data_IF_378242891201
#
_entry.id   IF_378242891201
#
_cell.length_a   1.000
_cell.length_b   1.000
_cell.length_c   1.000
_cell.angle_alpha   90.00
_cell.angle_beta   90.00
_cell.angle_gamma   90.00
#
_symmetry.space_group_name_H-M   'P 1'
#
loop_
_entity.id
_entity.type
_entity.pdbx_description
1 polymer ?
#
# COMPACT_ATOMS: atom_id res chain seq x y z
N UNK A 1 3.80 12.49 -80.14
CA UNK A 1 3.94 10.77 -80.19
C UNK A 1 4.91 10.40 -79.34
N UNK A 2 4.31 9.14 -78.50
CA UNK A 2 5.05 8.38 -77.83
C UNK A 2 5.79 8.60 -76.50
N UNK A 3 5.79 8.12 -75.40
CA UNK A 3 5.50 6.93 -75.13
C UNK A 3 4.88 7.27 -73.72
N UNK A 4 3.92 6.63 -73.10
CA UNK A 4 3.21 6.24 -71.08
C UNK A 4 4.67 5.14 -71.28
N UNK A 5 4.91 4.80 -69.85
CA UNK A 5 4.81 3.18 -69.52
C UNK A 5 6.06 3.49 -68.32
N UNK A 6 5.57 3.18 -66.87
CA UNK A 6 6.24 2.80 -66.21
C UNK A 6 8.03 3.06 -65.33
N UNK A 7 8.21 2.62 -63.96
CA UNK A 7 7.86 1.53 -62.99
C UNK A 7 8.21 2.36 -61.66
N UNK A 8 7.40 1.94 -60.67
CA UNK A 8 7.50 1.85 -59.26
C UNK A 8 8.86 1.59 -58.32
N UNK A 9 9.46 2.37 -57.72
CA UNK A 9 10.57 2.14 -57.25
C UNK A 9 10.32 2.61 -55.65
N UNK A 10 10.00 1.78 -54.83
CA UNK A 10 10.06 2.22 -53.40
C UNK A 10 11.39 1.88 -53.05
N UNK A 11 12.13 2.35 -52.33
CA UNK A 11 12.97 2.63 -51.47
C UNK A 11 13.07 3.00 -50.14
N UNK A 12 12.23 2.58 -49.14
CA UNK A 12 12.36 2.58 -47.59
C UNK A 12 13.80 2.74 -47.29
N UNK A 13 14.62 3.85 -46.71
CA UNK A 13 15.57 4.28 -46.16
C UNK A 13 14.87 4.52 -44.50
N UNK A 14 14.56 3.33 -43.58
CA UNK A 14 13.74 4.15 -42.52
C UNK A 14 15.26 4.97 -41.76
N UNK A 15 15.29 5.84 -41.23
CA UNK A 15 15.94 6.62 -40.33
C UNK A 15 15.35 5.68 -39.18
N UNK A 16 16.26 5.38 -38.18
CA UNK A 16 16.24 4.04 -37.08
C UNK A 16 16.11 5.75 -35.65
N UNK A 17 15.36 6.46 -35.79
CA UNK A 17 15.45 7.14 -34.58
C UNK A 17 15.55 6.16 -33.20
N UNK A 18 16.16 5.69 -32.85
CA UNK A 18 16.24 4.81 -31.59
C UNK A 18 16.31 5.65 -30.52
N UNK A 19 14.98 6.54 -30.54
CA UNK A 19 14.79 6.79 -29.27
C UNK A 19 14.76 5.67 -27.94
N UNK A 20 16.13 6.02 -27.44
CA UNK A 20 16.03 5.49 -26.34
C UNK A 20 14.88 6.18 -25.56
N UNK A 21 13.73 5.24 -24.97
CA UNK A 21 13.29 5.13 -24.09
C UNK A 21 14.11 4.86 -23.10
N UNK A 22 14.43 6.33 -22.06
CA UNK A 22 14.96 6.61 -20.74
C UNK A 22 13.67 6.48 -20.59
N UNK A 23 13.11 5.03 -19.65
CA UNK A 23 12.09 4.76 -19.02
C UNK A 23 13.24 5.54 -17.84
N UNK A 24 12.43 6.80 -17.54
CA UNK A 24 12.28 7.58 -15.98
C UNK A 24 11.98 6.15 -15.06
N UNK A 25 13.35 5.38 -14.46
CA UNK A 25 12.86 4.76 -13.35
C UNK A 25 12.35 5.85 -12.58
N UNK A 26 10.95 5.58 -12.39
CA UNK A 26 10.06 6.57 -11.00
C UNK A 26 10.88 5.70 -10.37
N UNK A 27 11.42 6.46 -9.07
CA UNK A 27 12.10 5.84 -7.97
C UNK A 27 10.55 6.15 -7.06
N UNK A 28 9.86 4.98 -7.71
CA UNK A 28 8.18 5.58 -7.01
C UNK A 28 8.22 4.64 -5.40
N UNK A 29 9.09 5.66 -4.57
CA UNK A 29 8.89 5.51 -3.13
C UNK A 29 8.12 6.30 -2.79
N UNK A 30 7.11 6.46 -2.64
CA UNK A 30 5.82 7.50 -2.59
C UNK A 30 6.00 9.03 -2.38
N UNK A 31 6.92 9.51 -3.86
CA UNK A 31 6.90 10.65 -3.22
C UNK A 31 6.19 11.23 -4.57
N UNK A 32 4.83 10.76 -4.48
CA UNK A 32 3.44 11.89 -4.89
C UNK A 32 3.28 12.74 -3.97
N UNK A 33 3.37 14.17 -4.28
CA UNK A 33 3.87 15.68 -4.07
C UNK A 33 4.97 15.94 -4.00
N UNK A 34 5.57 17.07 -4.12
CA UNK A 34 6.40 17.68 -4.06
C UNK A 34 6.80 18.08 -2.46
N UNK A 35 5.72 17.46 -1.11
CA UNK A 35 5.58 17.58 0.11
C UNK A 35 4.95 16.36 0.81
N UNK A 36 5.92 15.01 0.28
CA UNK A 36 5.31 13.92 0.40
C UNK A 36 5.12 13.42 2.23
N UNK A 37 5.67 13.94 3.27
CA UNK A 37 4.99 13.97 4.33
C UNK A 37 3.32 14.41 4.95
N UNK A 38 3.02 15.68 4.42
CA UNK A 38 2.13 16.26 4.28
C UNK A 38 1.11 15.33 3.26
N UNK A 39 1.34 15.04 2.32
CA UNK A 39 0.93 14.33 1.22
C UNK A 39 0.02 12.72 1.93
N UNK A 40 1.30 12.35 2.26
CA UNK A 40 0.97 11.16 3.07
C UNK A 40 -0.52 11.29 4.51
N UNK A 41 0.04 12.36 5.08
CA UNK A 41 -0.91 12.61 6.28
C UNK A 41 -2.41 13.52 5.55
N UNK A 42 -2.35 13.89 4.37
CA UNK A 42 -3.78 14.11 3.60
C UNK A 42 -4.73 12.82 3.19
N UNK A 43 -3.71 12.01 2.74
CA UNK A 43 -4.30 11.08 1.69
C UNK A 43 -4.97 9.69 3.09
N UNK A 44 -4.00 10.37 4.32
CA UNK A 44 -4.60 9.14 5.58
C UNK A 44 -6.17 9.77 6.07
N UNK A 45 -6.32 11.38 5.78
CA UNK A 45 -7.62 12.19 5.94
C UNK A 45 -8.46 11.80 5.42
N UNK A 46 -8.36 11.73 3.70
CA UNK A 46 -9.05 11.34 2.58
C UNK A 46 -9.70 10.08 2.99
N UNK A 47 -8.60 8.68 2.92
CA UNK A 47 -8.81 7.74 2.91
C UNK A 47 -10.07 7.05 3.99
N UNK A 48 -9.94 7.40 4.99
CA UNK A 48 -10.58 7.29 6.56
C UNK A 48 -11.44 7.72 6.56
N UNK A 49 -12.03 9.17 6.15
CA UNK A 49 -12.59 10.01 6.37
C UNK A 49 -12.67 11.13 7.46
N UNK A 50 -11.67 11.37 8.05
CA UNK A 50 -11.28 11.94 9.28
C UNK A 50 -10.30 13.32 8.87
N UNK A 51 -10.43 14.43 9.26
CA UNK A 51 -10.00 15.55 9.09
C UNK A 51 -8.39 16.04 9.58
N UNK A 52 -7.24 16.28 8.61
CA UNK A 52 -6.28 16.57 8.12
C UNK A 52 -5.16 16.79 9.82
N UNK A 53 -6.41 17.93 10.27
CA UNK A 53 -6.02 18.19 11.55
C UNK A 53 -6.06 16.96 12.13
N UNK A 54 -6.59 16.23 12.49
CA UNK A 54 -6.89 15.26 13.67
C UNK A 54 -5.74 14.02 13.13
N UNK A 55 -4.98 13.90 12.40
CA UNK A 55 -4.33 12.95 11.56
C UNK A 55 -2.88 13.68 12.62
N UNK A 56 -2.48 15.54 12.21
CA UNK A 56 -1.39 15.64 13.00
C UNK A 56 -1.52 15.71 14.39
N UNK A 57 -2.76 15.88 15.36
CA UNK A 57 -2.88 15.81 16.35
C UNK A 57 -2.21 14.28 16.84
N UNK A 58 -2.77 13.25 16.02
CA UNK A 58 -2.50 11.89 16.09
C UNK A 58 -1.17 11.76 16.21
N UNK A 59 -0.17 12.34 15.19
CA UNK A 59 1.07 11.92 14.79
C UNK A 59 2.08 12.43 16.12
N UNK A 60 1.21 13.88 16.88
CA UNK A 60 2.05 14.15 18.15
C UNK A 60 2.46 13.46 18.89
N UNK A 61 1.42 12.17 18.59
CA UNK A 61 1.47 11.17 19.84
C UNK A 61 2.22 9.87 19.89
N UNK A 62 3.31 10.31 19.24
CA UNK A 62 4.40 9.36 19.14
C UNK A 62 3.68 8.08 18.54
N UNK A 63 3.14 7.95 17.72
CA UNK A 63 3.17 6.65 16.74
C UNK A 63 4.07 6.99 15.56
N UNK A 64 4.85 5.76 15.30
CA UNK A 64 5.29 6.44 13.61
C UNK A 64 4.26 6.37 12.79
N UNK A 65 4.38 7.06 11.55
CA UNK A 65 4.38 7.16 10.22
C UNK A 65 3.40 6.18 9.35
N UNK A 66 4.45 4.80 9.26
CA UNK A 66 3.39 3.51 8.94
C UNK A 66 2.50 3.50 9.76
N UNK A 67 2.61 3.25 11.34
CA UNK A 67 1.53 2.73 11.92
C UNK A 67 0.61 3.92 12.00
N UNK A 68 0.16 5.21 11.75
CA UNK A 68 -0.63 6.12 11.41
C UNK A 68 -2.08 5.29 10.96
N UNK A 69 -2.29 5.00 9.82
CA UNK A 69 -3.38 3.95 8.99
C UNK A 69 -3.61 2.67 9.58
N UNK A 70 -2.97 2.08 10.51
CA UNK A 70 -3.34 1.14 11.93
C UNK A 70 -4.13 1.97 12.82
N UNK A 71 -3.78 2.90 13.19
CA UNK A 71 -4.98 3.53 14.05
C UNK A 71 -5.75 3.80 13.63
N UNK A 72 -6.19 4.45 12.36
CA UNK A 72 -7.37 4.94 11.43
C UNK A 72 -8.13 3.58 11.13
N UNK A 73 -7.66 2.34 10.59
CA UNK A 73 -7.94 1.33 10.20
C UNK A 73 -8.91 0.83 11.58
N UNK A 74 -8.00 0.25 12.37
CA UNK A 74 -8.75 -0.32 13.64
C UNK A 74 -9.41 0.51 14.25
N UNK A 75 -9.68 1.71 14.71
CA UNK A 75 -10.42 2.95 15.07
C UNK A 75 -11.78 2.35 14.36
N UNK A 76 -12.03 2.22 12.55
CA UNK A 76 -12.98 2.16 11.95
C UNK A 76 -13.48 1.02 12.27
N UNK A 77 -13.33 0.00 11.64
CA UNK A 77 -13.40 -1.19 11.68
C UNK A 77 -13.93 -1.58 13.62
N UNK A 78 -13.81 -0.56 14.40
CA UNK A 78 -14.15 -1.66 15.89
C UNK A 78 -15.19 -0.50 16.28
N UNK A 79 -15.17 1.17 14.98
CA UNK A 79 -16.17 1.78 15.37
C UNK A 79 -15.59 3.07 16.88
N UNK A 80 -14.48 2.87 17.26
CA UNK A 80 -14.01 3.40 18.60
C UNK A 80 -13.41 4.80 18.00
N UNK A 81 -13.22 5.50 18.85
CA UNK A 81 -12.05 6.61 18.76
C UNK A 81 -10.88 6.50 18.55
N UNK A 82 -10.32 7.15 17.68
CA UNK A 82 -8.56 6.37 17.73
C UNK A 82 -7.80 6.53 18.96
N UNK A 83 -8.11 7.76 19.76
CA UNK A 83 -7.54 7.77 21.21
C UNK A 83 -7.52 6.50 21.68
N UNK A 84 -8.28 5.93 21.64
CA UNK A 84 -8.39 4.29 22.82
C UNK A 84 -7.58 3.44 21.70
N UNK A 85 -7.18 3.56 20.26
CA UNK A 85 -6.30 2.88 19.73
C UNK A 85 -4.94 3.01 20.27
N UNK A 86 -4.81 4.65 20.53
CA UNK A 86 -3.74 5.17 20.84
C UNK A 86 -3.03 4.93 21.94
N UNK A 87 -3.72 4.52 23.28
CA UNK A 87 -3.81 4.62 24.45
C UNK A 87 -3.14 3.11 24.76
N UNK A 88 -3.63 1.90 24.33
CA UNK A 88 -3.62 0.94 24.26
C UNK A 88 -2.19 0.48 23.29
N UNK A 89 -1.57 1.21 22.71
CA UNK A 89 -0.24 0.83 21.52
C UNK A 89 0.87 1.68 22.72
N UNK A 90 0.29 2.56 23.26
CA UNK A 90 1.57 3.57 24.13
C UNK A 90 1.37 2.49 24.86
N UNK A 91 0.23 1.99 25.88
CA UNK A 91 0.55 1.09 26.66
C UNK A 91 1.53 -0.54 26.84
N UNK A 92 1.91 -0.54 25.48
CA UNK A 92 2.89 -1.25 25.00
C UNK A 92 2.07 -2.67 24.30
N UNK A 93 0.85 -2.71 23.85
CA UNK A 93 0.31 -3.67 23.25
C UNK A 93 0.43 -4.06 22.00
N UNK A 94 1.00 -5.33 21.48
CA UNK A 94 0.73 -5.38 19.80
C UNK A 94 -0.50 -4.91 19.13
N UNK A 95 -0.37 -4.94 17.82
CA UNK A 95 -1.29 -4.43 17.09
C UNK A 95 -2.58 -5.79 17.08
N UNK A 96 -2.52 -6.55 17.25
CA UNK A 96 -3.05 -8.17 16.90
C UNK A 96 -3.96 -8.33 18.90
N UNK A 97 -2.58 -7.77 19.47
CA UNK A 97 -4.00 -7.71 21.04
C UNK A 97 -4.90 -6.44 20.88
N UNK A 98 -4.50 -5.41 20.42
CA UNK A 98 -5.63 -3.98 20.15
C UNK A 98 -6.67 -4.93 20.05
N UNK A 99 -6.64 -5.28 18.53
CA UNK A 99 -7.75 -5.45 17.74
C UNK A 99 -8.38 -7.07 18.14
N UNK A 100 -7.82 -7.74 18.33
CA UNK A 100 -8.20 -8.79 19.71
C UNK A 100 -9.55 -8.09 20.74
N UNK A 101 -8.93 -6.90 21.29
CA UNK A 101 -9.64 -5.70 22.51
C UNK A 101 -10.67 -5.30 22.20
N UNK A 102 -10.34 -5.42 20.53
CA UNK A 102 -12.06 -4.54 20.40
C UNK A 102 -12.76 -5.59 19.23
N UNK A 103 -12.56 -7.06 19.21
CA UNK A 103 -13.39 -7.84 18.97
C UNK A 103 -12.85 -8.23 17.66
N UNK A 104 -11.81 -7.55 17.27
CA UNK A 104 -11.27 -8.16 15.47
C UNK A 104 -10.49 -9.00 15.76
N UNK A 105 -10.58 -10.09 14.64
CA UNK A 105 -9.84 -11.04 14.10
C UNK A 105 -8.62 -10.66 13.07
N UNK A 106 -7.63 -11.39 13.46
CA UNK A 106 -6.67 -11.43 11.63
C UNK A 106 -7.29 -11.38 10.25
N UNK A 107 -8.67 -12.15 10.20
CA UNK A 107 -9.57 -11.82 9.12
C UNK A 107 -9.59 -10.37 8.28
N UNK A 108 -9.62 -8.92 9.17
CA UNK A 108 -10.05 -7.85 9.11
C UNK A 108 -8.98 -7.93 8.28
N UNK A 109 -7.71 -7.56 8.33
CA UNK A 109 -6.20 -7.29 7.79
C UNK A 109 -5.76 -8.32 6.30
N UNK A 110 -6.74 -9.34 6.42
CA UNK A 110 -6.10 -9.86 4.96
C UNK A 110 -6.66 -9.20 3.55
N UNK A 111 -5.84 -9.18 2.56
CA UNK A 111 -5.69 -8.29 1.75
C UNK A 111 -5.78 -9.53 0.17
N UNK A 112 -6.88 -9.64 -0.51
CA UNK A 112 -6.55 -10.89 -1.71
C UNK A 112 -5.82 -10.41 -2.51
N UNK A 113 -4.89 -11.37 -2.91
CA UNK A 113 -4.65 -11.10 -4.11
C UNK A 113 -4.37 -12.25 -5.20
N UNK A 114 -3.64 -11.85 -6.79
CA UNK A 114 -3.53 -13.33 -6.81
C UNK A 114 -1.66 -13.73 -7.08
N UNK A 115 -1.25 -14.51 -7.25
CA UNK A 115 0.26 -15.31 -7.16
C UNK A 115 0.68 -15.15 -6.20
N UNK A 116 2.46 -14.75 -6.39
CA UNK A 116 3.00 -15.42 -4.95
C UNK A 116 3.19 -13.89 -4.39
N UNK A 117 2.63 -13.54 -3.41
CA UNK A 117 3.27 -12.10 -2.63
C UNK A 117 4.81 -12.05 -2.22
N UNK A 118 5.64 -12.73 -2.41
CA UNK A 118 7.25 -12.95 -2.02
C UNK A 118 7.30 -11.83 -0.32
N UNK A 119 8.24 -11.14 -0.35
CA UNK A 119 8.74 -10.41 1.08
C UNK A 119 8.09 -9.15 0.34
N UNK A 120 8.08 -8.34 1.26
CA UNK A 120 8.14 -8.62 2.74
C UNK A 120 6.65 -9.49 3.49
N UNK A 121 5.69 -9.43 2.36
CA UNK A 121 4.43 -10.29 2.59
C UNK A 121 4.53 -12.06 3.04
N UNK A 122 5.24 -12.87 2.22
CA UNK A 122 5.02 -14.18 1.93
C UNK A 122 4.87 -14.87 3.58
N UNK A 123 5.62 -14.91 4.50
CA UNK A 123 5.20 -14.83 5.75
C UNK A 123 3.99 -14.88 6.34
N UNK A 124 3.24 -13.36 6.30
CA UNK A 124 2.30 -13.18 6.67
C UNK A 124 1.18 -14.20 6.17
N UNK A 125 1.00 -14.02 4.54
CA UNK A 125 0.25 -14.51 3.55
C UNK A 125 0.57 -16.06 3.63
N UNK A 126 1.50 -16.71 4.24
CA UNK A 126 1.61 -18.03 4.57
C UNK A 126 0.65 -18.88 5.91
N UNK A 127 0.54 -18.02 6.75
CA UNK A 127 0.15 -18.07 7.67
C UNK A 127 -1.62 -18.19 7.54
N UNK A 128 -2.48 -17.73 6.62
CA UNK A 128 -3.48 -17.28 5.91
C UNK A 128 -3.44 -18.90 4.74
N UNK A 129 -2.95 -18.83 4.02
CA UNK A 129 -2.92 -20.16 3.30
C UNK A 129 -2.76 -21.51 4.11
N UNK A 130 -1.66 -21.76 5.36
CA UNK A 130 -1.83 -22.61 6.21
C UNK A 130 -3.11 -22.99 6.24
N UNK A 131 -4.24 -22.11 6.76
CA UNK A 131 -5.02 -22.55 7.74
C UNK A 131 -6.24 -22.25 6.81
N UNK A 132 -7.87 -22.58 7.42
CA UNK A 132 -8.60 -23.14 6.59
C UNK A 132 -9.11 -21.70 7.15
N UNK A 133 -10.04 -20.84 6.16
CA UNK A 133 -10.85 -19.62 6.25
C UNK A 133 -11.59 -19.61 7.90
N UNK A 134 -12.13 -20.90 8.67
CA UNK A 134 -12.60 -20.87 9.50
C UNK A 134 -11.95 -20.22 10.44
N UNK A 135 -10.46 -21.02 10.42
CA UNK A 135 -9.54 -20.34 11.34
C UNK A 135 -8.74 -19.56 11.50
N UNK A 136 -9.01 -18.52 10.59
CA UNK A 136 -8.65 -17.41 10.54
C UNK A 136 -8.62 -16.62 11.53
N UNK A 137 -10.20 -16.73 12.70
CA UNK A 137 -9.83 -16.01 13.43
C UNK A 137 -9.12 -16.12 14.60
N UNK A 138 -8.47 -17.40 14.90
CA UNK A 138 -7.66 -17.73 15.95
C UNK A 138 -5.97 -16.89 15.22
N UNK A 139 -5.46 -16.84 13.85
CA UNK A 139 -4.54 -16.11 13.75
C UNK A 139 -3.50 -15.35 14.36
N UNK A 140 -2.75 -15.21 14.81
CA UNK A 140 -2.10 -14.07 15.35
C UNK A 140 -1.09 -13.74 14.76
N UNK A 141 -1.05 -12.16 14.05
CA UNK A 141 0.30 -12.14 13.21
C UNK A 141 1.05 -11.02 13.85
N UNK A 142 2.41 -10.98 13.47
CA UNK A 142 3.20 -9.63 13.92
C UNK A 142 2.73 -8.43 13.63
N UNK A 143 3.32 -7.45 14.49
CA UNK A 143 3.32 -5.83 14.06
C UNK A 143 3.49 -5.75 12.57
N UNK A 144 4.73 -6.20 12.10
CA UNK A 144 5.16 -5.81 10.90
C UNK A 144 4.33 -6.24 9.87
N UNK A 145 3.68 -7.22 9.96
CA UNK A 145 2.55 -7.94 9.20
C UNK A 145 1.34 -7.22 8.93
N UNK A 146 0.73 -7.10 10.13
CA UNK A 146 -0.41 -6.16 10.27
C UNK A 146 -0.27 -5.01 9.84
N UNK A 147 0.94 -3.56 10.28
CA UNK A 147 1.16 -2.96 9.42
C UNK A 147 1.81 -2.69 7.68
N UNK A 148 2.24 -3.61 7.33
CA UNK A 148 2.63 -3.84 6.20
C UNK A 148 1.09 -4.14 5.49
N UNK A 149 0.13 -5.02 5.67
CA UNK A 149 -1.21 -5.32 5.41
C UNK A 149 -2.50 -3.99 5.24
N UNK A 150 -1.96 -3.39 6.36
CA UNK A 150 -2.86 -2.10 6.68
C UNK A 150 -2.89 -0.86 5.61
N UNK A 151 -1.04 -0.35 5.79
CA UNK A 151 -0.78 0.21 4.39
C UNK A 151 -0.82 -0.59 3.12
N UNK A 152 -0.77 -1.57 2.80
CA UNK A 152 -1.20 -2.23 1.47
C UNK A 152 -2.57 -2.19 1.03
N UNK A 153 -3.57 -2.31 1.71
CA UNK A 153 -4.85 -2.23 1.48
C UNK A 153 -5.01 -0.56 1.59
N UNK A 154 -4.74 0.50 2.17
CA UNK A 154 -4.57 1.76 2.10
C UNK A 154 -3.96 2.38 1.16
N UNK A 155 -2.49 2.43 0.91
CA UNK A 155 -2.16 2.46 -0.34
C UNK A 155 -3.10 2.14 -1.96
N UNK A 156 -3.19 1.01 -1.91
CA UNK A 156 -3.83 0.09 -3.13
C UNK A 156 -5.65 1.24 -3.23
N UNK A 157 -5.66 0.94 -2.21
CA UNK A 157 -7.60 1.77 -2.50
C UNK A 157 -7.14 3.60 -2.51
N UNK A 158 -6.15 3.93 -1.84
CA UNK A 158 -6.44 5.43 -2.13
C UNK A 158 -5.92 6.02 -3.55
N UNK A 159 -4.92 5.08 -3.86
CA UNK A 159 -4.34 5.32 -5.20
C UNK A 159 -5.04 4.87 -6.31
N UNK A 160 -5.81 4.31 -6.62
CA UNK A 160 -5.96 2.98 -7.06
C UNK A 160 -5.26 1.76 -8.15
N UNK A 161 -4.43 1.74 -7.17
CA UNK A 161 -3.24 0.64 -7.49
C UNK A 161 -3.83 -0.99 -7.25
N UNK A 162 -3.39 -1.71 -8.15
CA UNK A 162 -3.30 -3.10 -7.24
C UNK A 162 -2.24 -3.31 -6.31
N UNK A 163 -2.60 -4.08 -5.46
CA UNK A 163 -2.13 -5.00 -4.32
C UNK A 163 -0.54 -5.54 -4.72
N UNK A 164 -0.99 -6.01 -5.57
CA UNK A 164 0.55 -6.62 -6.32
C UNK A 164 1.18 -5.14 -6.93
N UNK A 165 0.65 -4.70 -7.57
CA UNK A 165 1.87 -3.43 -7.80
C UNK A 165 2.55 -2.70 -6.52
N UNK A 166 1.66 -2.43 -5.29
CA UNK A 166 2.18 -1.61 -3.99
C UNK A 166 3.49 -3.05 -3.46
N UNK A 167 2.89 -4.65 -3.97
CA UNK A 167 3.91 -5.63 -3.17
C UNK A 167 5.30 -5.59 -4.36
N UNK A 168 5.16 -5.62 -5.24
CA UNK A 168 6.16 -5.23 -6.12
C UNK A 168 7.32 -3.98 -6.16
N UNK A 169 6.26 -2.85 -5.76
CA UNK A 169 7.25 -2.22 -5.05
C UNK A 169 7.76 -1.75 -4.02
N UNK A 170 7.14 -2.46 -2.21
CA UNK A 170 8.01 -2.69 -1.23
C UNK A 170 9.06 -4.31 -1.40
N UNK A 171 8.67 -4.60 -2.18
CA UNK A 171 9.86 -5.81 -2.97
C UNK A 171 11.47 -5.07 -3.48
N UNK A 172 11.28 -4.27 -3.12
CA UNK A 172 12.23 -3.69 -4.08
C UNK A 172 13.05 -2.89 -2.96
N UNK A 173 12.61 -2.61 -1.81
CA UNK A 173 13.30 -2.05 -0.54
C UNK A 173 12.54 -0.40 -0.60
N UNK A 174 11.50 -0.23 -1.02
CA UNK A 174 10.74 1.13 -1.17
C UNK A 174 10.03 0.93 -0.13
N UNK A 175 10.15 1.96 1.29
CA UNK A 175 9.32 2.43 2.06
C UNK A 175 7.91 2.90 1.66
N UNK A 176 7.00 3.06 2.85
CA UNK A 176 5.89 3.37 2.16
C UNK A 176 5.70 5.07 2.68
N UNK A 177 6.29 5.43 3.85
CA UNK A 177 7.06 6.93 3.58
C UNK A 177 8.42 7.20 3.99
N UNK A 178 8.85 8.17 3.10
CA UNK A 178 10.35 8.57 3.27
C UNK A 178 10.42 9.62 4.97
#
# INVERSE_FOLDING_TARGET
>A
MRSVVTFLAVLLISLSFTGGSSQAEVDVGLSLDSDGIKGFYLSIGEHYNVPEKQVIIIKEKKIPDEELPVVFFLAGEAGMPPDAVIKLRLGGKSWMEIALQFGLTAKVFYVPIKGDPGPPYGKAYGHFKKHKKEKWGSLRLADDDIINFVNLRFVSSHHGLTPEEVIKMRAKGTAFVK
#
